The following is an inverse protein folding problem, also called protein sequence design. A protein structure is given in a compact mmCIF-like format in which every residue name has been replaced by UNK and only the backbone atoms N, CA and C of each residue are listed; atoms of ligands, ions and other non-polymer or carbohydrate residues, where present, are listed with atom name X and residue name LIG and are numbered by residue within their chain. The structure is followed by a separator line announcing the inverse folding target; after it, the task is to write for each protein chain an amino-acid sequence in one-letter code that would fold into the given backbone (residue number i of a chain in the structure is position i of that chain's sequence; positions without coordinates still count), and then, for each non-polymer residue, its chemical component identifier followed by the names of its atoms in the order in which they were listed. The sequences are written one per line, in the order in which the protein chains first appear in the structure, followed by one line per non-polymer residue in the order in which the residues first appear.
data_IF_407351962509
#
_entry.id   IF_407351962509
#
_cell.length_a   1.000
_cell.length_b   1.000
_cell.length_c   1.000
_cell.angle_alpha   90.00
_cell.angle_beta   90.00
_cell.angle_gamma   90.00
#
_symmetry.space_group_name_H-M   'P 1'
#
loop_
_entity.id
_entity.type
_entity.pdbx_description
1 polymer ?
#
# COMPACT_ATOMS: atom_id res chain seq x y z
N UNK A 1 5.93 -10.86 -5.35
CA UNK A 1 5.85 -11.26 -3.94
C UNK A 1 6.72 -12.65 -3.93
N UNK A 2 7.82 -12.68 -3.16
CA UNK A 2 8.31 -13.66 -2.49
C UNK A 2 7.46 -14.45 -0.83
N UNK A 3 7.85 -15.46 -1.45
CA UNK A 3 7.42 -16.62 -0.08
C UNK A 3 8.22 -17.07 0.72
N UNK A 4 8.21 -16.81 1.82
CA UNK A 4 9.16 -17.44 2.75
C UNK A 4 8.41 -18.18 4.04
N UNK A 5 9.25 -19.28 4.49
CA UNK A 5 8.86 -20.22 5.50
C UNK A 5 9.47 -19.12 6.92
N UNK A 6 8.24 -19.28 8.09
CA UNK A 6 8.47 -18.41 9.58
C UNK A 6 9.64 -18.93 9.89
N UNK A 7 10.51 -19.67 9.89
CA UNK A 7 11.94 -19.87 9.97
C UNK A 7 12.93 -18.91 9.56
N UNK A 8 12.70 -19.15 8.35
CA UNK A 8 13.89 -17.70 6.96
C UNK A 8 13.48 -16.75 7.74
N UNK A 9 11.67 -16.37 7.56
CA UNK A 9 11.44 -14.65 7.95
C UNK A 9 11.97 -14.56 9.57
N UNK A 10 11.85 -15.28 10.10
CA UNK A 10 12.68 -14.75 11.73
C UNK A 10 14.19 -14.98 11.59
N UNK A 11 14.82 -15.76 11.00
CA UNK A 11 16.35 -14.96 10.50
C UNK A 11 17.14 -13.84 10.17
N UNK A 12 15.89 -13.22 9.06
CA UNK A 12 15.98 -12.07 7.97
C UNK A 12 15.42 -10.86 8.67
N UNK A 13 14.47 -11.06 9.27
CA UNK A 13 13.14 -9.59 10.08
C UNK A 13 13.64 -8.78 9.97
N UNK A 14 14.99 -7.92 10.07
CA UNK A 14 15.45 -6.76 10.16
C UNK A 14 15.85 -6.47 8.77
N UNK A 15 16.55 -7.37 7.77
CA UNK A 15 16.76 -6.85 6.49
C UNK A 15 15.38 -6.92 5.48
N UNK A 16 14.31 -8.04 6.31
CA UNK A 16 12.93 -7.93 5.66
C UNK A 16 12.33 -6.51 5.48
N UNK A 17 12.01 -6.42 6.83
CA UNK A 17 12.10 -4.93 7.49
C UNK A 17 12.21 -4.03 5.86
N UNK A 18 13.61 -3.76 6.16
CA UNK A 18 14.14 -2.89 5.18
C UNK A 18 13.86 -2.85 3.85
N UNK A 19 13.67 -3.96 3.39
CA UNK A 19 13.26 -4.42 2.21
C UNK A 19 11.93 -4.18 1.49
N UNK A 20 10.97 -4.44 2.66
CA UNK A 20 9.84 -4.24 1.79
C UNK A 20 9.37 -2.70 2.13
N UNK A 21 10.43 -2.09 2.40
CA UNK A 21 10.05 -0.50 3.08
C UNK A 21 10.50 0.01 1.58
N UNK A 22 11.93 -0.42 1.36
CA UNK A 22 12.61 0.00 0.10
C UNK A 22 11.83 -0.64 -1.20
N UNK A 23 11.26 -1.56 -1.40
CA UNK A 23 10.91 -2.15 -2.42
C UNK A 23 9.23 -2.26 -3.02
N UNK A 24 8.55 -1.99 -1.74
CA UNK A 24 7.47 -1.73 -1.26
C UNK A 24 6.86 -2.95 -2.45
N UNK A 25 7.35 -4.24 -2.10
CA UNK A 25 7.15 -5.96 -2.43
C UNK A 25 6.55 -6.46 -1.43
N UNK A 26 5.54 -6.58 -1.04
CA UNK A 26 4.98 -7.63 -0.03
C UNK A 26 5.68 -8.89 0.01
N UNK A 27 6.12 -9.74 1.32
CA UNK A 27 6.42 -10.92 1.46
C UNK A 27 5.66 -11.30 1.83
N UNK A 28 5.04 -12.50 1.37
CA UNK A 28 4.04 -13.85 2.31
C UNK A 28 5.22 -14.93 3.23
N UNK A 29 4.72 -14.75 4.85
CA UNK A 29 5.12 -15.83 5.23
C UNK A 29 4.35 -16.40 5.79
N UNK A 30 4.68 -18.07 5.26
CA UNK A 30 3.81 -19.19 5.98
C UNK A 30 4.60 -19.88 6.75
N UNK A 31 3.88 -20.38 7.59
CA UNK A 31 3.85 -21.51 9.13
C UNK A 31 3.31 -22.54 8.55
N UNK A 32 3.66 -23.67 9.51
CA UNK A 32 3.01 -24.51 9.64
C UNK A 32 1.73 -24.81 9.82
N UNK A 33 0.67 -24.11 10.14
CA UNK A 33 -0.97 -23.87 10.70
C UNK A 33 -1.42 -22.27 9.68
N UNK A 34 -0.40 -21.45 9.62
CA UNK A 34 -1.17 -20.07 8.98
C UNK A 34 -0.21 -19.93 7.98
N UNK A 35 -0.72 -18.49 7.34
CA UNK A 35 0.13 -17.21 7.02
C UNK A 35 -0.13 -15.86 7.35
N UNK A 36 0.73 -15.32 7.29
CA UNK A 36 0.75 -13.46 7.08
C UNK A 36 1.65 -13.45 5.75
N UNK A 37 1.18 -11.94 5.60
CA UNK A 37 1.86 -10.80 4.49
C UNK A 37 2.61 -9.66 5.20
N UNK A 38 3.80 -9.49 5.00
CA UNK A 38 4.91 -8.67 5.49
C UNK A 38 4.87 -7.80 5.01
N UNK A 39 4.36 -6.00 5.22
CA UNK A 39 4.43 -5.12 4.04
C UNK A 39 4.99 -3.72 4.75
N UNK A 40 5.28 -2.61 4.38
CA UNK A 40 5.87 -1.78 4.92
C UNK A 40 4.61 -0.89 5.49
N UNK A 41 4.85 -0.07 6.88
CA UNK A 41 4.14 0.32 7.51
C UNK A 41 3.12 1.93 6.69
N UNK A 42 4.19 2.36 5.59
CA UNK A 42 3.79 3.24 4.36
C UNK A 42 2.66 2.13 3.55
N UNK A 43 2.90 1.46 3.25
CA UNK A 43 1.80 0.61 2.37
C UNK A 43 0.47 0.43 2.93
N UNK A 44 1.28 -0.27 4.25
CA UNK A 44 -0.10 -0.68 5.08
C UNK A 44 -0.93 0.52 5.16
N UNK A 45 -0.67 2.07 5.57
CA UNK A 45 -1.47 3.38 5.45
C UNK A 45 -2.15 3.61 4.55
N UNK A 46 -1.52 3.24 3.28
CA UNK A 46 -2.02 3.90 2.03
C UNK A 46 -3.04 2.73 1.49
N UNK A 47 -2.87 1.70 2.02
CA UNK A 47 -3.90 0.48 1.66
C UNK A 47 -4.98 1.19 2.36
N UNK A 48 -4.85 1.38 4.04
CA UNK A 48 -5.85 2.05 4.80
C UNK A 48 -6.68 2.98 4.13
N UNK A 49 -6.26 4.28 3.42
CA UNK A 49 -6.30 5.63 3.37
C UNK A 49 -7.42 5.76 1.81
N UNK A 50 -6.65 4.47 1.26
CA UNK A 50 -7.23 3.95 -0.01
C UNK A 50 -8.67 3.29 0.22
N UNK A 51 -8.97 2.32 1.20
CA UNK A 51 -9.96 1.38 1.56
C UNK A 51 -11.16 2.90 2.11
N UNK A 52 -10.66 3.57 2.69
CA UNK A 52 -11.48 4.64 3.75
C UNK A 52 -11.88 5.64 2.20
N UNK A 53 -11.24 6.57 1.65
CA UNK A 53 -11.78 6.98 -0.02
C UNK A 53 -12.46 6.15 -0.50
N UNK A 54 -12.45 4.87 -1.08
CA UNK A 54 -13.04 4.01 -1.91
C UNK A 54 -14.60 3.49 -1.18
N UNK A 55 -14.75 4.05 0.50
CA UNK A 55 -16.23 3.94 1.21
C UNK A 55 -16.77 5.03 0.87
N UNK A 56 -16.22 5.88 0.36
CA UNK A 56 -17.46 7.13 0.48
C UNK A 56 -17.98 7.55 -1.10
N UNK A 57 -19.12 7.01 -1.36
CA UNK A 57 -20.14 7.25 -2.03
C UNK A 57 -19.53 8.15 -3.52
N UNK A 58 -19.13 7.85 -4.37
CA UNK A 58 -18.60 8.80 -5.72
C UNK A 58 -17.14 9.42 -5.46
N UNK A 59 -16.26 9.17 -4.35
CA UNK A 59 -15.27 9.49 -3.88
C UNK A 59 -14.36 8.86 -5.10
N UNK A 60 -14.71 7.73 -5.10
CA UNK A 60 -13.17 7.02 -6.15
C UNK A 60 -13.15 7.62 -7.45
N UNK A 61 -14.90 8.10 -7.65
CA UNK A 61 -14.83 8.23 -9.41
C UNK A 61 -14.39 9.72 -9.45
N UNK A 62 -14.77 10.92 -8.59
CA UNK A 62 -14.01 12.37 -8.02
C UNK A 62 -12.86 12.14 -7.98
N UNK A 63 -11.49 11.08 -7.71
CA UNK A 63 -10.46 11.24 -7.73
C UNK A 63 -10.24 10.94 -9.15
N UNK A 64 -10.80 9.97 -9.60
CA UNK A 64 -10.36 9.24 -11.34
C UNK A 64 -10.61 10.40 -12.25
N UNK A 65 -11.80 11.09 -11.66
CA UNK A 65 -11.66 12.29 -12.97
C UNK A 65 -10.72 13.58 -12.88
N UNK A 66 -10.67 13.66 -11.64
CA UNK A 66 -9.78 14.60 -11.26
C UNK A 66 -8.20 14.67 -11.57
N UNK A 67 -7.81 13.15 -11.58
CA UNK A 67 -6.66 12.66 -12.42
C UNK A 67 -6.14 12.28 -14.11
N UNK A 68 -7.85 12.03 -14.45
CA UNK A 68 -7.91 13.12 -16.02
C UNK A 68 -7.90 14.25 -16.55
N UNK A 69 -7.95 15.01 -15.51
CA UNK A 69 -7.95 16.15 -15.89
C UNK A 69 -7.09 17.00 -16.56
N UNK A 70 -6.71 17.74 -17.25
CA UNK A 70 -5.34 17.91 -18.34
C UNK A 70 -5.38 19.08 -17.27
N UNK A 71 -3.82 19.46 -17.29
CA UNK A 71 -3.51 20.66 -15.90
C UNK A 71 -3.91 21.94 -16.68
N UNK A 72 -4.13 22.20 -18.00
CA UNK A 72 -4.60 23.28 -18.78
C UNK A 72 -6.27 23.47 -18.09
N UNK A 73 -6.48 22.68 -17.32
CA UNK A 73 -8.26 22.77 -16.89
C UNK A 73 -8.43 22.74 -15.17
N UNK A 74 -7.17 22.81 -14.75
CA UNK A 74 -6.90 22.64 -13.12
C UNK A 74 -6.96 24.10 -12.20
N UNK A 75 -7.37 24.40 -11.51
CA UNK A 75 -7.52 26.16 -10.99
C UNK A 75 -6.08 26.13 -10.47
N UNK A 76 -5.73 27.30 -10.52
CA UNK A 76 -4.58 27.61 -10.32
C UNK A 76 -4.29 27.78 -8.51
N UNK A 77 -5.73 28.53 -8.29
CA UNK A 77 -5.81 27.99 -6.39
C UNK A 77 -6.76 27.46 -5.72
N UNK A 78 -6.67 26.93 -4.50
CA UNK A 78 -7.37 25.70 -4.04
C UNK A 78 -8.37 26.13 -3.41
N UNK A 79 -9.02 27.90 -3.51
CA UNK A 79 -9.97 28.29 -3.65
C UNK A 79 -11.06 28.45 -1.78
N UNK A 80 -9.53 27.97 -0.79
CA UNK A 80 -10.11 27.81 0.61
C UNK A 80 -9.11 28.77 1.22
#
# INVERSE_FOLDING_TARGET
MTTLSASEARKRLYNLVDEVKATHVPVQIVGKRNSAILISEEDWRAIEETLYLAAIPGMRESIKKGLKTPIEKCEEDPGW
#
